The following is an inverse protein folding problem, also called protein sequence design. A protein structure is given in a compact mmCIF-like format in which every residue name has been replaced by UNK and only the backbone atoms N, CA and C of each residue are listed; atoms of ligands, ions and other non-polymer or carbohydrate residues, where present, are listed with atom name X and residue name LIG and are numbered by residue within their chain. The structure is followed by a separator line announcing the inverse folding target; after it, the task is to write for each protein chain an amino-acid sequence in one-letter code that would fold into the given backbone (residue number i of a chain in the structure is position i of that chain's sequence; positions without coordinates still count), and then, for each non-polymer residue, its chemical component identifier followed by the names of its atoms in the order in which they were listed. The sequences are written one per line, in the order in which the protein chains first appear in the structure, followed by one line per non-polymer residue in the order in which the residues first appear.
data_IF_565921734394
#
_entry.id   IF_565921734394
#
_cell.length_a   1.000
_cell.length_b   1.000
_cell.length_c   1.000
_cell.angle_alpha   90.00
_cell.angle_beta   90.00
_cell.angle_gamma   90.00
#
_symmetry.space_group_name_H-M   'P 1'
#
loop_
_entity.id
_entity.type
_entity.pdbx_description
1 polymer ?
#
# COMPACT_ATOMS: atom_id res chain seq x y z
N UNK A 1 3.52 -15.59 -11.19
CA UNK A 1 4.60 -14.53 -11.47
C UNK A 1 5.23 -14.11 -10.52
N UNK A 2 6.50 -13.10 -11.08
CA UNK A 2 7.25 -12.39 -9.69
C UNK A 2 6.87 -11.13 -9.61
N UNK A 3 6.50 -10.70 -8.05
CA UNK A 3 5.87 -9.46 -8.01
C UNK A 3 7.10 -8.40 -7.97
N UNK A 4 6.57 -6.98 -7.90
CA UNK A 4 7.49 -6.12 -7.89
C UNK A 4 7.47 -5.17 -6.38
N UNK A 5 9.03 -4.80 -6.19
CA UNK A 5 8.98 -4.19 -4.57
C UNK A 5 9.38 -2.85 -4.55
N UNK A 6 8.55 -1.88 -4.69
CA UNK A 6 8.72 -0.33 -4.30
C UNK A 6 9.82 0.06 -2.90
N UNK A 7 10.94 -0.16 -2.85
CA UNK A 7 12.07 0.09 -1.64
C UNK A 7 12.22 1.66 -1.70
N UNK A 8 11.57 2.61 -0.52
CA UNK A 8 11.26 3.86 -0.08
C UNK A 8 12.51 3.93 0.60
N UNK A 9 13.14 4.99 1.36
CA UNK A 9 14.63 5.89 2.02
C UNK A 9 13.66 5.55 3.30
N UNK A 10 12.69 5.00 4.17
CA UNK A 10 12.48 5.05 5.34
C UNK A 10 13.26 3.81 6.10
N UNK A 11 12.51 3.60 6.96
CA UNK A 11 13.52 2.21 7.67
C UNK A 11 14.04 1.03 6.42
N UNK A 12 14.81 0.31 6.93
CA UNK A 12 14.74 -0.51 5.78
C UNK A 12 14.59 -1.99 6.65
N UNK A 13 14.05 -2.66 6.06
CA UNK A 13 13.49 -3.95 6.42
C UNK A 13 14.47 -4.80 7.04
N UNK A 14 14.02 -5.75 8.26
CA UNK A 14 14.62 -6.55 9.13
C UNK A 14 14.66 -7.64 9.75
N UNK A 15 13.45 -7.91 9.45
CA UNK A 15 12.13 -9.02 10.01
C UNK A 15 12.15 -10.30 8.31
N UNK A 16 12.26 -11.03 8.71
CA UNK A 16 12.09 -12.34 7.82
C UNK A 16 10.93 -12.66 6.48
N UNK A 17 9.52 -11.54 6.97
CA UNK A 17 8.99 -11.31 5.66
C UNK A 17 9.15 -10.50 4.56
N UNK A 18 9.05 -9.19 5.63
CA UNK A 18 9.54 -8.32 4.24
C UNK A 18 11.11 -7.81 3.47
N UNK A 19 11.93 -8.95 4.04
CA UNK A 19 13.09 -9.48 3.48
C UNK A 19 12.97 -10.18 2.28
N UNK A 20 12.24 -11.60 2.72
CA UNK A 20 11.71 -12.59 1.77
C UNK A 20 11.28 -11.43 0.26
N UNK A 21 9.99 -10.57 0.46
CA UNK A 21 9.63 -9.98 -0.40
C UNK A 21 10.88 -9.42 -1.79
N UNK A 22 11.66 -8.45 -0.38
CA UNK A 22 13.27 -7.88 -1.23
C UNK A 22 13.76 -8.66 -1.91
N UNK A 23 13.96 -9.87 -1.67
CA UNK A 23 15.19 -10.91 -1.94
C UNK A 23 14.27 -11.97 -3.26
N UNK A 24 13.14 -12.07 -3.21
CA UNK A 24 12.31 -12.59 -4.32
C UNK A 24 11.46 -11.74 -5.49
N UNK A 25 11.85 -10.61 -5.53
CA UNK A 25 11.58 -10.03 -6.22
C UNK A 25 11.73 -9.69 -7.72
N UNK A 26 10.66 -9.57 -8.29
CA UNK A 26 11.11 -9.40 -9.87
C UNK A 26 11.63 -8.23 -10.40
N UNK A 27 11.09 -7.08 -10.00
CA UNK A 27 11.62 -6.17 -9.79
C UNK A 27 11.73 -5.13 -8.74
N UNK A 28 12.58 -4.54 -8.63
CA UNK A 28 12.87 -3.45 -7.80
C UNK A 28 13.47 -1.74 -8.15
N UNK A 29 12.16 -1.29 -7.41
CA UNK A 29 11.89 0.28 -7.82
C UNK A 29 12.76 0.66 -7.17
N UNK A 30 13.24 1.40 -6.52
CA UNK A 30 14.07 2.41 -5.82
C UNK A 30 13.89 3.98 -5.29
N UNK A 31 12.84 4.49 -4.67
CA UNK A 31 12.78 5.69 -4.16
C UNK A 31 14.36 6.74 -4.33
N UNK A 32 14.61 7.93 -4.64
CA UNK A 32 16.27 8.58 -4.77
C UNK A 32 16.72 8.23 -3.02
N UNK A 33 17.52 7.15 -3.63
CA UNK A 33 18.14 6.97 -2.13
C UNK A 33 19.37 5.95 -2.68
N UNK A 34 20.60 6.44 -2.26
CA UNK A 34 21.95 6.10 -2.56
C UNK A 34 22.37 4.79 -1.41
N UNK A 35 21.58 5.32 -0.13
CA UNK A 35 21.62 4.37 0.91
C UNK A 35 20.78 2.70 0.43
N UNK A 36 19.68 3.31 0.23
CA UNK A 36 19.33 1.88 -0.55
C UNK A 36 19.73 1.23 -1.17
N UNK A 37 20.13 1.54 -2.31
CA UNK A 37 20.85 0.83 -3.46
C UNK A 37 22.67 0.30 -2.61
N UNK A 38 22.54 0.94 -1.42
CA UNK A 38 23.88 0.00 -0.58
C UNK A 38 23.31 -0.78 0.25
N UNK A 39 22.41 -1.22 0.35
CA UNK A 39 21.74 -1.98 1.41
C UNK A 39 21.66 -3.00 0.64
N UNK A 40 20.98 -2.90 -0.56
CA UNK A 40 20.84 -4.06 -1.61
C UNK A 40 22.14 -4.95 -2.05
N UNK A 41 23.01 -4.01 -1.70
CA UNK A 41 24.54 -4.79 -2.29
C UNK A 41 24.99 -5.41 -1.35
N UNK A 42 24.62 -5.43 0.07
CA UNK A 42 24.76 -6.08 1.01
C UNK A 42 24.39 -7.41 1.22
N UNK A 43 22.97 -7.36 0.38
CA UNK A 43 22.37 -8.43 0.28
C UNK A 43 22.48 -8.89 -0.99
N UNK A 44 23.48 -8.82 -1.56
CA UNK A 44 23.86 -9.31 -3.18
C UNK A 44 22.69 -9.02 -3.83
N UNK A 45 22.01 -8.31 -3.66
CA UNK A 45 21.03 -7.43 -4.60
C UNK A 45 21.25 -6.34 -5.08
N UNK A 46 20.39 -6.40 -6.11
CA UNK A 46 20.68 -5.16 -7.07
C UNK A 46 19.38 -4.28 -7.51
N UNK A 47 19.00 -2.78 -7.47
CA UNK A 47 17.91 -2.36 -7.90
C UNK A 47 17.85 -2.11 -9.51
N UNK A 48 16.63 -2.67 -9.72
CA UNK A 48 16.22 -2.44 -11.54
C UNK A 48 16.21 -1.18 -11.93
N UNK A 49 15.79 -0.37 -10.91
CA UNK A 49 15.55 0.90 -11.29
C UNK A 49 15.41 1.86 -10.08
N UNK A 50 16.36 3.56 -10.32
CA UNK A 50 16.05 4.31 -8.71
C UNK A 50 15.73 5.22 -9.78
N UNK A 51 14.71 5.84 -8.94
CA UNK A 51 13.84 6.98 -9.32
C UNK A 51 13.78 8.03 -8.45
N UNK A 52 13.56 9.51 -9.07
CA UNK A 52 13.72 10.40 -7.84
C UNK A 52 14.08 11.82 -9.00
N UNK A 53 14.42 12.95 -8.24
CA UNK A 53 15.20 14.21 -8.41
C UNK A 53 16.75 13.98 -8.59
N UNK A 54 17.53 12.95 -8.06
CA UNK A 54 18.55 12.88 -7.97
C UNK A 54 19.24 13.92 -7.07
N UNK A 55 18.81 15.05 -6.68
CA UNK A 55 19.45 16.25 -6.21
C UNK A 55 20.17 15.24 -4.91
N UNK A 56 19.75 14.38 -4.05
CA UNK A 56 20.42 13.38 -2.85
C UNK A 56 21.42 12.31 -2.89
N UNK A 57 21.12 12.22 -4.45
CA UNK A 57 22.44 10.75 -4.46
C UNK A 57 23.62 11.01 -5.02
N UNK A 58 24.67 10.81 -4.48
CA UNK A 58 26.02 10.99 -4.78
C UNK A 58 26.52 10.32 -5.93
N UNK A 59 27.67 11.51 -6.57
CA UNK A 59 28.36 11.28 -7.91
C UNK A 59 28.86 9.77 -8.02
N UNK A 60 29.44 9.20 -6.99
CA UNK A 60 29.90 7.84 -7.44
C UNK A 60 28.83 6.63 -7.34
N UNK A 61 27.56 6.84 -6.78
CA UNK A 61 26.10 6.15 -6.92
C UNK A 61 25.73 6.52 -8.22
N UNK A 62 25.18 7.73 -8.54
CA UNK A 62 25.27 8.21 -10.20
C UNK A 62 26.05 7.60 -11.40
N UNK A 63 27.08 7.34 -11.21
CA UNK A 63 28.06 6.78 -12.14
C UNK A 63 28.00 5.18 -12.28
N UNK A 64 28.05 4.40 -10.95
CA UNK A 64 27.80 3.10 -10.64
C UNK A 64 26.21 2.43 -11.30
N UNK A 65 25.60 3.13 -11.38
CA UNK A 65 24.45 3.21 -11.73
C UNK A 65 23.52 3.77 -12.83
N UNK A 66 24.49 4.67 -13.79
CA UNK A 66 23.83 5.70 -14.49
C UNK A 66 22.54 5.10 -15.68
N UNK A 67 22.95 3.70 -15.98
CA UNK A 67 21.73 3.21 -16.80
C UNK A 67 20.70 2.74 -16.36
N UNK A 68 20.65 3.12 -14.80
CA UNK A 68 19.51 2.34 -13.83
C UNK A 68 18.55 3.56 -13.65
N UNK A 69 19.40 4.77 -13.67
CA UNK A 69 18.79 6.09 -13.12
C UNK A 69 17.42 6.77 -13.98
N UNK A 70 16.26 7.09 -13.71
CA UNK A 70 15.54 7.90 -14.31
C UNK A 70 15.11 9.02 -12.96
N UNK A 71 15.28 9.88 -13.69
CA UNK A 71 15.40 11.20 -13.46
C UNK A 71 13.89 11.85 -13.79
N UNK A 72 13.12 12.25 -12.58
CA UNK A 72 11.90 12.66 -12.63
C UNK A 72 11.63 13.76 -11.79
N UNK A 73 12.00 14.91 -12.35
CA UNK A 73 12.31 16.38 -11.84
C UNK A 73 10.88 17.27 -10.87
N UNK A 74 9.65 16.41 -11.68
CA UNK A 74 7.92 17.05 -11.41
C UNK A 74 8.27 16.88 -9.50
N UNK A 75 7.61 17.85 -8.95
CA UNK A 75 7.43 18.85 -8.04
C UNK A 75 6.00 18.11 -6.90
N UNK A 76 5.10 18.01 -7.75
CA UNK A 76 3.56 17.61 -6.96
C UNK A 76 3.87 16.51 -6.89
N UNK A 77 4.73 15.46 -6.42
CA UNK A 77 3.97 13.89 -6.52
C UNK A 77 5.21 13.55 -5.83
N UNK A 78 5.27 12.47 -4.49
CA UNK A 78 6.27 12.57 -3.82
C UNK A 78 7.33 11.15 -4.34
N UNK A 79 8.42 10.69 -4.01
CA UNK A 79 8.68 9.79 -4.79
C UNK A 79 8.44 8.35 -5.14
N UNK A 80 7.66 7.99 -3.94
CA UNK A 80 6.63 6.81 -3.92
C UNK A 80 5.55 6.76 -4.83
N UNK A 81 5.04 7.81 -5.23
CA UNK A 81 3.85 8.16 -6.57
C UNK A 81 4.58 8.37 -7.77
N UNK A 82 5.79 8.11 -7.92
CA UNK A 82 6.61 8.54 -8.77
C UNK A 82 7.29 7.06 -9.44
N UNK A 83 7.23 6.33 -8.33
CA UNK A 83 7.98 4.73 -8.42
C UNK A 83 6.97 4.02 -8.95
N UNK A 84 5.71 4.04 -8.30
CA UNK A 84 4.97 3.43 -8.73
C UNK A 84 4.33 3.64 -10.02
N UNK A 85 3.53 4.69 -10.53
CA UNK A 85 3.81 4.80 -11.75
C UNK A 85 4.68 4.54 -12.82
N UNK A 86 6.01 4.54 -12.26
CA UNK A 86 6.92 4.03 -13.41
C UNK A 86 6.84 2.50 -13.18
N UNK A 87 6.88 1.97 -12.01
CA UNK A 87 6.85 0.28 -11.87
C UNK A 87 5.43 -0.06 -13.12
N UNK A 88 4.27 0.81 -12.93
CA UNK A 88 3.18 0.28 -13.97
C UNK A 88 3.26 0.53 -15.07
N UNK A 89 3.90 1.78 -15.92
CA UNK A 89 4.35 1.78 -16.85
C UNK A 89 5.62 0.59 -17.80
N UNK A 90 6.36 0.51 -16.94
CA UNK A 90 7.25 -0.64 -17.76
C UNK A 90 7.15 -1.79 -17.49
N UNK A 91 6.06 -2.06 -16.63
CA UNK A 91 5.97 -3.99 -16.00
C UNK A 91 4.59 -3.60 -16.03
N UNK A 92 3.87 -3.36 -17.09
CA UNK A 92 2.13 -3.62 -16.47
C UNK A 92 1.68 -5.02 -16.41
N UNK A 93 2.61 -6.14 -16.15
CA UNK A 93 2.21 -6.87 -16.18
C UNK A 93 2.86 -8.02 -14.63
N UNK A 94 2.93 -6.83 -14.06
CA UNK A 94 3.56 -6.97 -12.43
C UNK A 94 1.66 -6.45 -11.74
N UNK A 95 1.37 -7.76 -11.27
CA UNK A 95 0.09 -7.72 -10.95
C UNK A 95 0.51 -7.51 -8.99
N UNK A 96 1.36 -7.69 -8.20
CA UNK A 96 1.49 -7.77 -7.08
C UNK A 96 2.52 -6.59 -6.49
N UNK A 97 2.41 -5.71 -5.85
CA UNK A 97 3.19 -5.10 -5.64
C UNK A 97 3.47 -4.36 -4.13
N UNK A 98 4.59 -5.32 -3.73
CA UNK A 98 5.32 -4.42 -2.28
C UNK A 98 6.03 -3.18 -2.15
N UNK A 99 5.59 -2.34 -0.88
CA UNK A 99 6.16 -1.02 -0.65
C UNK A 99 6.84 -1.20 0.97
N UNK A 100 8.07 -1.07 0.45
CA UNK A 100 9.16 -1.22 1.38
C UNK A 100 9.81 -0.19 2.09
N UNK A 101 10.15 -0.15 3.29
CA UNK A 101 10.76 0.97 3.81
C UNK A 101 10.13 2.24 3.42
N UNK A 102 8.52 2.73 3.43
CA UNK A 102 7.81 3.66 3.79
C UNK A 102 7.45 4.34 4.93
N UNK A 103 7.68 3.88 5.86
CA UNK A 103 7.65 4.56 7.27
C UNK A 103 9.44 4.57 8.18
N UNK A 104 8.76 4.53 9.56
CA UNK A 104 10.09 4.57 10.71
C UNK A 104 11.06 5.17 10.46
N UNK A 105 10.97 6.38 9.78
CA UNK A 105 12.41 8.06 9.86
C UNK A 105 11.08 8.88 9.66
N UNK A 106 10.50 9.14 9.31
CA UNK A 106 9.88 10.64 9.16
C UNK A 106 8.48 9.90 9.38
N UNK A 107 7.27 10.82 9.71
CA UNK A 107 5.78 10.07 10.31
C UNK A 107 5.06 11.17 9.36
N UNK A 108 5.74 12.01 9.26
CA UNK A 108 4.88 13.21 7.91
C UNK A 108 5.39 12.36 6.13
N UNK A 109 5.72 11.32 6.32
CA UNK A 109 6.26 10.82 4.99
C UNK A 109 5.49 9.87 4.86
N UNK A 110 5.48 8.96 6.17
CA UNK A 110 4.47 7.80 6.64
C UNK A 110 2.93 8.21 6.28
N UNK A 111 2.58 8.86 6.89
CA UNK A 111 1.25 9.34 6.90
C UNK A 111 0.86 9.66 5.24
N UNK A 112 1.39 10.42 4.43
CA UNK A 112 1.63 10.61 3.11
C UNK A 112 1.86 9.29 2.44
N UNK A 113 2.31 8.62 2.57
CA UNK A 113 2.19 7.65 1.93
C UNK A 113 0.93 6.19 2.01
N UNK A 114 0.69 6.52 3.27
CA UNK A 114 -0.95 5.59 3.70
C UNK A 114 -1.57 6.50 2.69
N UNK A 115 -1.87 7.64 2.86
CA UNK A 115 -2.18 8.61 1.68
C UNK A 115 -2.51 8.10 0.25
N UNK A 116 -1.20 7.98 0.25
CA UNK A 116 -0.94 7.41 -1.75
C UNK A 116 -2.01 5.99 -1.83
N UNK A 117 -1.82 5.15 -0.88
CA UNK A 117 -2.43 4.01 -0.97
C UNK A 117 -3.97 4.12 -0.98
N UNK A 118 -4.65 4.78 -0.25
CA UNK A 118 -6.10 5.79 -0.74
C UNK A 118 -6.21 6.03 -1.75
N UNK A 119 -5.27 6.90 -2.72
CA UNK A 119 -5.58 7.79 -3.35
C UNK A 119 -5.56 7.17 -4.68
N UNK A 120 -4.70 5.95 -4.72
CA UNK A 120 -4.42 4.92 -5.91
C UNK A 120 -5.78 4.23 -6.25
N UNK A 121 -6.30 3.62 -5.10
CA UNK A 121 -7.73 2.95 -4.85
C UNK A 121 -8.67 3.99 -5.09
N UNK A 122 -9.02 5.27 -5.04
CA UNK A 122 -9.91 6.18 -4.96
C UNK A 122 -9.72 6.00 -6.79
N UNK A 123 -8.60 6.69 -7.15
CA UNK A 123 -8.49 6.87 -8.69
C UNK A 123 -8.96 5.53 -9.67
N UNK A 124 -8.80 4.33 -9.17
CA UNK A 124 -9.38 3.16 -9.59
C UNK A 124 -10.63 3.58 -9.77
N UNK A 125 -11.32 3.32 -8.38
CA UNK A 125 -12.86 3.69 -8.70
C UNK A 125 -13.00 4.46 -9.41
N UNK A 126 -12.78 5.55 -9.83
CA UNK A 126 -13.38 7.18 -10.65
C UNK A 126 -12.95 6.69 -12.24
N UNK A 127 -11.60 6.32 -12.59
CA UNK A 127 -11.64 5.60 -13.72
C UNK A 127 -12.08 4.44 -14.03
N UNK A 128 -12.58 3.27 -13.28
CA UNK A 128 -12.69 1.80 -14.02
C UNK A 128 -14.30 1.79 -12.99
N UNK A 129 -14.40 1.89 -12.37
CA UNK A 129 -15.82 1.90 -11.78
C UNK A 129 -15.45 0.96 -10.32
N UNK A 130 -14.00 0.38 -10.69
CA UNK A 130 -13.90 -0.55 -9.28
C UNK A 130 -12.17 -0.53 -8.87
N UNK A 131 -12.13 -0.90 -7.61
CA UNK A 131 -10.72 -0.84 -6.73
C UNK A 131 -9.74 -1.70 -7.59
N UNK A 132 -8.38 -1.21 -6.83
CA UNK A 132 -7.25 -2.02 -7.40
C UNK A 132 -6.95 -3.34 -7.71
N UNK A 133 -7.96 -4.02 -6.55
CA UNK A 133 -7.65 -5.85 -6.46
C UNK A 133 -8.51 -6.39 -7.14
N UNK A 134 -9.84 -5.53 -7.25
CA UNK A 134 -11.32 -6.07 -8.55
C UNK A 134 -10.48 -5.74 -9.67
N UNK A 135 -9.76 -5.49 -9.86
CA UNK A 135 -8.47 -5.44 -11.13
C UNK A 135 -7.41 -6.29 -11.45
N UNK A 136 -7.55 -6.95 -10.50
CA UNK A 136 -6.23 -7.42 -10.55
C UNK A 136 -5.54 -7.32 -9.73
N UNK A 137 -4.89 -5.95 -9.25
CA UNK A 137 -4.07 -5.50 -8.61
C UNK A 137 -3.45 -5.21 -7.12
N UNK A 138 -2.41 -5.70 -6.53
CA UNK A 138 -2.78 -6.13 -5.61
C UNK A 138 -1.07 -4.96 -4.87
N UNK A 139 -1.55 -3.98 -4.09
CA UNK A 139 -0.97 -3.17 -3.62
C UNK A 139 -0.77 -2.93 -2.33
N UNK A 140 0.16 -3.11 -1.24
CA UNK A 140 0.53 -3.18 0.30
C UNK A 140 2.02 -2.67 0.49
N UNK A 141 1.78 -2.01 1.80
CA UNK A 141 2.91 -1.57 2.57
C UNK A 141 3.05 -1.88 3.48
N UNK A 142 4.53 -2.72 3.54
CA UNK A 142 5.27 -3.90 4.30
C UNK A 142 6.00 -3.17 4.98
N UNK A 143 5.97 -3.19 6.59
CA UNK A 143 6.84 -2.84 7.66
C UNK A 143 7.30 -4.09 8.25
N UNK A 144 8.26 -4.18 9.57
CA UNK A 144 8.36 -4.91 9.96
C UNK A 144 7.73 -5.54 10.84
N UNK A 145 6.47 -4.85 11.35
CA UNK A 145 5.19 -4.57 12.57
C UNK A 145 4.05 -5.05 11.74
N UNK A 146 3.86 -4.17 10.59
CA UNK A 146 2.36 -4.40 10.06
C UNK A 146 2.72 -4.38 8.45
N UNK A 147 1.18 -4.69 8.07
CA UNK A 147 0.98 -4.55 6.32
C UNK A 147 -0.39 -3.51 6.13
N UNK A 148 -0.56 -2.64 5.49
CA UNK A 148 -0.75 -1.58 5.08
C UNK A 148 -1.77 -1.95 3.61
N UNK A 149 -2.35 -1.74 3.42
CA UNK A 149 -3.23 -1.42 2.48
C UNK A 149 -4.91 -1.24 2.44
N UNK A 150 -4.88 -0.32 0.96
CA UNK A 150 -6.27 0.20 0.96
C UNK A 150 -7.22 -1.19 -0.13
N UNK A 151 -8.45 -0.85 0.10
CA UNK A 151 -9.48 -2.28 -0.20
C UNK A 151 -10.86 -0.84 -0.47
N UNK A 152 -11.16 -1.40 -1.78
CA UNK A 152 -12.93 -1.03 -1.52
C UNK A 152 -13.75 -2.29 -2.22
N UNK A 153 -15.00 -1.94 -1.48
CA UNK A 153 -16.06 -2.97 -1.56
C UNK A 153 -16.78 -3.68 -3.01
N UNK A 154 -16.58 -4.24 -3.39
CA UNK A 154 -17.35 -4.76 -4.63
C UNK A 154 -18.59 -4.86 -4.74
N UNK A 155 -18.96 -4.11 -5.74
CA UNK A 155 -20.96 -4.06 -5.65
C UNK A 155 -21.46 -5.35 -5.86
N UNK A 156 -22.43 -5.54 -4.73
CA UNK A 156 -23.29 -6.70 -4.49
C UNK A 156 -23.53 -7.73 -5.62
N UNK A 157 -23.62 -8.71 -5.37
CA UNK A 157 -24.14 -9.18 -6.97
C UNK A 157 -25.71 -9.66 -6.92
N UNK A 158 -26.44 -9.40 -6.11
CA UNK A 158 -27.83 -8.93 -6.69
C UNK A 158 -28.19 -7.50 -5.83
N UNK A 159 -28.64 -6.86 -6.69
CA UNK A 159 -29.02 -5.40 -6.10
C UNK A 159 -30.50 -5.57 -5.23
N UNK A 160 -30.41 -6.15 -4.18
CA UNK A 160 -31.52 -6.66 -3.46
C UNK A 160 -31.65 -5.61 -2.04
N UNK A 161 -30.39 -5.56 -1.73
CA UNK A 161 -30.53 -4.96 -0.28
C UNK A 161 -30.18 -3.21 -0.53
N UNK A 162 -31.19 -2.44 -0.11
CA UNK A 162 -31.68 -1.35 0.22
C UNK A 162 -30.34 -0.87 1.21
N UNK A 163 -29.49 0.36 0.88
CA UNK A 163 -28.60 1.04 1.69
C UNK A 163 -27.45 0.45 1.16
N UNK A 164 -27.14 -0.99 0.77
CA UNK A 164 -25.55 -1.74 0.88
C UNK A 164 -25.42 -1.19 -1.02
N UNK A 165 -24.16 -0.20 -0.68
CA UNK A 165 -23.33 0.11 -2.13
C UNK A 165 -22.28 -0.92 -2.43
N UNK A 166 -21.71 -2.17 -1.77
CA UNK A 166 -21.18 -3.26 -1.50
C UNK A 166 -20.50 -3.91 -0.25
N UNK A 167 -19.69 -5.05 -0.81
CA UNK A 167 -19.89 -6.11 0.49
C UNK A 167 -18.36 -6.20 0.09
N UNK A 168 -16.72 -7.06 1.36
CA UNK A 168 -16.01 -6.85 0.98
C UNK A 168 -15.67 -8.02 2.48
N UNK A 169 -14.88 -9.40 1.77
CA UNK A 169 -14.41 -10.03 2.68
C UNK A 169 -12.69 -9.85 3.41
N UNK A 170 -12.49 -9.97 4.56
CA UNK A 170 -10.65 -9.70 4.53
C UNK A 170 -10.57 -11.23 5.34
N UNK A 171 -10.24 -11.90 5.17
CA UNK A 171 -9.31 -13.26 5.19
C UNK A 171 -7.70 -12.69 6.14
N UNK A 172 -7.83 -12.45 7.54
CA UNK A 172 -6.55 -12.01 8.57
C UNK A 172 -6.23 -12.93 9.33
N UNK A 173 -7.06 -13.56 9.52
CA UNK A 173 -6.66 -14.80 10.51
C UNK A 173 -7.64 -14.50 12.07
N UNK A 174 -8.21 -15.19 13.05
CA UNK A 174 -8.78 -15.32 14.31
C UNK A 174 -8.11 -14.20 14.92
N UNK A 175 -7.88 -13.59 16.03
CA UNK A 175 -6.71 -12.78 16.88
C UNK A 175 -6.20 -11.50 16.02
N UNK A 176 -5.98 -11.69 15.25
CA UNK A 176 -5.08 -10.31 14.30
C UNK A 176 -5.30 -8.96 14.89
N UNK A 177 -4.27 -8.27 15.47
CA UNK A 177 -5.20 -7.42 15.70
C UNK A 177 -5.49 -6.16 14.05
N UNK A 178 -6.22 -5.58 13.85
CA UNK A 178 -6.64 -4.72 12.80
C UNK A 178 -7.12 -3.47 12.43
N UNK A 179 -6.56 -2.55 12.11
CA UNK A 179 -7.37 -0.81 12.16
C UNK A 179 -7.43 -0.72 11.04
N UNK A 180 -8.72 0.26 11.01
CA UNK A 180 -9.59 0.75 9.64
C UNK A 180 -9.72 2.25 9.71
N UNK A 181 -9.33 3.12 9.09
CA UNK A 181 -9.40 4.38 8.27
C UNK A 181 -10.10 5.21 6.95
N UNK A 182 -10.89 6.10 6.94
CA UNK A 182 -11.41 6.32 5.71
C UNK A 182 -10.96 7.79 5.57
N UNK A 183 -11.45 8.26 4.76
CA UNK A 183 -11.32 9.99 3.95
C UNK A 183 -12.75 10.55 3.76
N UNK A 184 -13.84 9.34 3.81
CA UNK A 184 -15.21 9.89 3.60
C UNK A 184 -15.83 9.97 5.11
N UNK A 185 -16.58 10.95 5.29
CA UNK A 185 -17.02 11.12 6.33
C UNK A 185 -18.89 10.88 6.49
N UNK A 186 -19.12 10.37 5.30
CA UNK A 186 -20.51 9.69 5.60
C UNK A 186 -20.46 8.14 5.40
N UNK A 187 -19.21 7.88 5.37
CA UNK A 187 -18.87 6.08 4.84
C UNK A 187 -19.32 5.44 6.43
N UNK A 188 -20.41 4.52 6.13
CA UNK A 188 -20.82 3.78 7.32
C UNK A 188 -20.55 2.46 7.15
N UNK A 189 -19.81 1.53 7.90
CA UNK A 189 -20.11 -0.11 7.25
C UNK A 189 -20.28 -1.12 9.07
N UNK A 190 -21.09 -2.15 8.20
CA UNK A 190 -21.42 -2.59 9.76
C UNK A 190 -20.25 -4.19 9.15
N UNK A 191 -20.30 -4.20 10.16
CA UNK A 191 -19.12 -5.57 10.44
C UNK A 191 -19.27 -6.74 11.05
N UNK A 192 -19.44 -7.80 10.63
CA UNK A 192 -19.00 -9.21 11.44
C UNK A 192 -17.70 -9.54 11.48
N UNK A 193 -17.18 -10.49 12.45
CA UNK A 193 -15.85 -10.96 13.15
C UNK A 193 -14.95 -9.94 13.25
N UNK A 194 -15.39 -8.82 13.82
CA UNK A 194 -14.52 -8.22 15.08
C UNK A 194 -15.20 -8.41 16.47
N UNK A 195 -14.33 -8.25 17.07
CA UNK A 195 -14.20 -7.72 18.74
C UNK A 195 -15.08 -6.50 19.06
N UNK A 196 -14.50 -5.72 18.31
CA UNK A 196 -15.49 -4.22 18.29
C UNK A 196 -16.09 -3.93 17.08
N UNK A 197 -17.58 -4.27 16.60
CA UNK A 197 -18.23 -3.64 15.17
C UNK A 197 -18.21 -2.06 14.62
N UNK A 198 -17.88 -2.18 13.82
CA UNK A 198 -17.87 -0.68 13.50
C UNK A 198 -18.75 0.03 12.90
N UNK A 199 -20.17 -0.57 13.40
CA UNK A 199 -21.92 -0.30 13.39
C UNK A 199 -21.60 1.15 13.97
N UNK A 200 -22.00 2.21 13.32
CA UNK A 200 -22.43 4.04 13.20
C UNK A 200 -20.77 4.25 13.88
N UNK A 201 -19.51 3.54 13.84
CA UNK A 201 -18.50 4.01 13.55
C UNK A 201 -18.55 5.09 13.20
N UNK A 202 -17.76 6.49 12.74
CA UNK A 202 -17.14 7.36 11.92
C UNK A 202 -15.39 7.39 11.83
N UNK A 203 -15.20 6.69 10.63
CA UNK A 203 -13.83 5.93 10.46
C UNK A 203 -13.01 7.34 9.60
N UNK A 204 -13.66 8.11 9.31
CA UNK A 204 -12.77 9.79 9.34
C UNK A 204 -12.28 10.67 10.40
N UNK A 205 -12.73 9.99 11.38
CA UNK A 205 -11.83 10.21 12.68
C UNK A 205 -11.31 9.19 13.27
N UNK A 206 -9.90 9.22 12.61
CA UNK A 206 -8.57 8.43 12.59
C UNK A 206 -8.45 7.58 13.74
N UNK A 207 -8.64 8.02 15.15
CA UNK A 207 -8.55 7.07 16.59
C UNK A 207 -9.52 6.42 16.38
N UNK A 208 -10.86 6.17 15.85
CA UNK A 208 -11.79 5.57 16.06
C UNK A 208 -11.60 4.58 16.16
N UNK A 209 -11.31 3.70 14.44
CA UNK A 209 -11.00 2.44 13.91
C UNK A 209 -9.53 1.70 14.35
N UNK A 210 -8.71 2.73 15.29
CA UNK A 210 -7.51 2.24 15.49
C UNK A 210 -7.16 0.57 16.70
N UNK A 211 -6.52 -0.53 16.41
CA UNK A 211 -6.36 -1.39 16.74
C UNK A 211 -7.64 -2.14 17.65
N UNK A 212 -8.37 -2.40 16.78
CA UNK A 212 -9.78 -3.55 16.69
C UNK A 212 -8.77 -4.92 16.74
N UNK A 213 -9.39 -6.05 17.05
CA UNK A 213 -9.18 -7.26 16.37
C UNK A 213 -10.07 -8.44 15.86
N UNK A 214 -9.69 -9.13 15.43
CA UNK A 214 -10.11 -10.23 14.57
C UNK A 214 -10.96 -11.12 15.15
N UNK A 215 -12.26 -11.69 15.53
CA UNK A 215 -13.22 -12.46 16.21
C UNK A 215 -13.46 -13.80 15.75
N UNK A 216 -12.78 -13.75 14.48
CA UNK A 216 -13.11 -15.10 13.49
C UNK A 216 -12.13 -14.81 12.16
N UNK A 217 -11.62 -15.90 11.58
CA UNK A 217 -10.81 -16.16 10.34
C UNK A 217 -11.02 -15.04 9.62
N UNK A 218 -11.98 -14.66 9.29
CA UNK A 218 -13.22 -13.84 8.10
C UNK A 218 -13.72 -12.64 8.62
N UNK A 219 -13.01 -11.55 8.24
CA UNK A 219 -13.98 -10.25 8.40
C UNK A 219 -14.96 -9.90 7.63
N UNK A 220 -16.63 -9.93 7.65
CA UNK A 220 -17.09 -9.69 6.69
C UNK A 220 -17.72 -8.15 6.96
N UNK A 221 -17.35 -7.22 5.88
CA UNK A 221 -17.97 -5.49 5.74
C UNK A 221 -18.59 -5.63 4.45
N UNK A 222 -19.69 -4.63 5.33
CA UNK A 222 -20.93 -4.02 4.19
C UNK A 222 -20.78 -2.50 4.21
N UNK A 223 -21.06 -1.92 3.57
CA UNK A 223 -20.61 -0.20 2.97
C UNK A 223 -22.00 0.27 2.35
N UNK A 224 -22.41 1.05 3.08
CA UNK A 224 -23.37 2.13 2.68
C UNK A 224 -23.12 2.89 1.49
N UNK A 225 -22.12 2.96 0.64
CA UNK A 225 -21.43 3.95 -0.17
C UNK A 225 -19.75 3.39 -0.78
N UNK A 226 -19.49 3.04 -1.62
CA UNK A 226 -18.29 2.79 -2.48
C UNK A 226 -17.07 4.25 -2.48
N UNK A 227 -16.18 3.58 -1.26
CA UNK A 227 -15.07 4.60 -1.30
C UNK A 227 -13.70 3.41 -0.65
N UNK A 228 -13.03 4.35 -0.73
CA UNK A 228 -11.72 3.84 -0.14
C UNK A 228 -11.98 3.43 1.60
N UNK A 229 -11.23 2.42 1.82
CA UNK A 229 -10.95 1.98 3.08
C UNK A 229 -9.15 1.46 3.46
N UNK A 230 -9.10 2.15 3.97
CA UNK A 230 -7.03 1.96 4.39
C UNK A 230 -7.58 0.95 5.94
N UNK A 231 -6.94 -0.37 5.95
CA UNK A 231 -6.68 -1.44 6.92
C UNK A 231 -5.21 -1.75 6.88
N UNK A 232 -4.87 -2.03 8.55
CA UNK A 232 -3.47 -2.03 8.30
C UNK A 232 -3.60 -3.34 9.79
N UNK A 233 -2.74 -4.26 9.37
CA UNK A 233 -2.41 -5.87 9.87
C UNK A 233 -1.39 -5.72 10.74
N UNK A 234 -1.77 -5.75 12.14
CA UNK A 234 -0.38 -5.43 12.40
C UNK A 234 -0.01 -7.37 13.38
#
# INVERSE_FOLDING_TARGET
MKHGVILCNGEFPKKEYPLYLLETAGVIVCCDSAQNARRLERLGLEPTVIVGDMDSTPPAVREKYAERLVRIGEQDDNDLAKAFALLRMRWPEISEIHILGAGGRNEAHMVGNLGWLMEWERRSLEESGKGLAARGIAVDMVSDWSTAFAVSPEPPETKRIPDIAGTLELHVGEGRKVSFFATEPQLRIHSEGLVWPLDGVDLSKWWTGTLNRASADVISLEFNKTAPLLVILD
#
